data_IF_651413236045
#
_entry.id   IF_651413236045
#
_cell.length_a   1.000
_cell.length_b   1.000
_cell.length_c   1.000
_cell.angle_alpha   90.00
_cell.angle_beta   90.00
_cell.angle_gamma   90.00
#
_symmetry.space_group_name_H-M   'P 1'
#
loop_
_entity.id
_entity.type
_entity.pdbx_description
1 polymer ?
#
# COMPACT_ATOMS: atom_id res chain seq x y z
N UNK A 1 -32.02 16.75 0.78
CA UNK A 1 -30.97 16.95 0.66
C UNK A 1 -29.43 16.14 0.71
N UNK A 2 -29.07 16.50 -0.42
CA UNK A 2 -27.99 15.71 -0.27
C UNK A 2 -27.04 15.87 0.67
N UNK A 3 -26.51 14.82 1.32
CA UNK A 3 -25.82 14.89 2.10
C UNK A 3 -24.61 14.46 2.10
N UNK A 4 -23.61 15.44 2.31
CA UNK A 4 -22.57 15.70 1.83
C UNK A 4 -21.62 14.81 2.85
N UNK A 5 -21.24 13.71 2.02
CA UNK A 5 -20.36 12.51 2.50
C UNK A 5 -19.20 13.10 3.15
N UNK A 6 -18.47 12.67 4.65
CA UNK A 6 -17.47 13.15 4.91
C UNK A 6 -16.35 12.90 4.19
N UNK A 7 -15.30 13.56 3.96
CA UNK A 7 -13.96 13.55 3.92
C UNK A 7 -12.95 12.18 3.58
N UNK A 8 -12.99 11.58 4.85
CA UNK A 8 -12.70 10.38 4.63
C UNK A 8 -13.49 9.27 3.87
N UNK A 9 -14.71 8.89 3.61
CA UNK A 9 -15.26 8.05 2.88
C UNK A 9 -15.25 8.36 0.86
N UNK A 10 -15.04 10.14 0.74
CA UNK A 10 -14.55 10.33 -0.40
C UNK A 10 -13.43 9.95 -0.88
N UNK A 11 -12.29 10.11 0.16
CA UNK A 11 -10.72 9.90 -0.17
C UNK A 11 -10.77 8.56 -0.26
N UNK A 12 -11.19 7.66 0.37
CA UNK A 12 -11.10 5.80 0.39
C UNK A 12 -11.96 5.46 -0.76
N UNK A 13 -12.80 6.31 -1.54
CA UNK A 13 -13.51 5.90 -2.79
C UNK A 13 -12.88 6.14 -3.49
N UNK A 14 -12.15 7.23 -3.66
CA UNK A 14 -11.17 7.92 -4.97
C UNK A 14 -9.53 7.26 -4.91
N UNK A 15 -9.16 6.64 -3.79
CA UNK A 15 -8.30 5.83 -3.42
C UNK A 15 -8.07 4.67 -4.30
N UNK A 16 -9.52 3.79 -3.90
CA UNK A 16 -9.96 2.48 -4.52
C UNK A 16 -10.34 2.68 -6.36
N UNK A 17 -10.57 4.00 -6.74
CA UNK A 17 -10.68 4.30 -7.70
C UNK A 17 -9.22 3.99 -8.98
N UNK A 18 -8.37 5.36 -8.40
CA UNK A 18 -6.98 5.18 -8.46
C UNK A 18 -6.43 3.94 -8.74
N UNK A 19 -6.75 3.10 -7.61
CA UNK A 19 -5.85 1.39 -8.09
C UNK A 19 -6.76 0.85 -9.05
N UNK A 20 -7.85 1.14 -9.23
CA UNK A 20 -9.07 0.13 -10.20
C UNK A 20 -7.90 0.62 -11.84
N UNK A 21 -8.05 2.30 -11.99
CA UNK A 21 -8.07 3.22 -13.11
C UNK A 21 -6.12 3.01 -13.68
N UNK A 22 -5.00 3.00 -12.82
CA UNK A 22 -4.18 3.52 -12.89
C UNK A 22 -2.90 2.23 -12.53
N UNK A 23 -3.68 1.20 -11.60
CA UNK A 23 -2.91 0.15 -11.09
C UNK A 23 -1.89 0.83 -9.38
N UNK A 24 -1.63 0.05 -8.95
CA UNK A 24 -0.89 0.27 -7.19
C UNK A 24 0.26 1.31 -7.45
N UNK A 25 1.35 0.84 -8.46
CA UNK A 25 2.19 1.61 -8.82
C UNK A 25 1.83 3.11 -9.32
N UNK A 26 1.14 3.63 -10.11
CA UNK A 26 1.09 4.64 -10.54
C UNK A 26 0.29 5.65 -9.86
N UNK A 27 -0.54 4.86 -9.13
CA UNK A 27 -1.53 5.70 -8.18
C UNK A 27 -0.91 6.24 -6.73
N UNK A 28 0.27 5.24 -5.91
CA UNK A 28 1.16 5.28 -5.06
C UNK A 28 1.60 6.76 -5.85
N UNK A 29 2.21 6.86 -7.11
CA UNK A 29 3.21 8.13 -7.45
C UNK A 29 2.36 8.94 -7.51
N UNK A 30 1.13 9.16 -8.05
CA UNK A 30 -0.01 10.45 -7.70
C UNK A 30 -0.13 10.65 -6.79
N UNK A 31 -0.31 9.48 -5.55
CA UNK A 31 -0.75 10.14 -3.94
C UNK A 31 0.00 11.37 -3.87
N UNK A 32 1.43 10.62 -3.74
CA UNK A 32 2.77 11.44 -3.56
C UNK A 32 3.00 12.91 -3.67
N UNK A 33 2.03 13.20 -5.03
CA UNK A 33 2.69 14.14 -5.47
C UNK A 33 2.03 15.81 -4.81
N UNK A 34 0.91 14.95 -4.50
CA UNK A 34 0.04 16.02 -2.98
C UNK A 34 -0.15 16.41 -1.93
N UNK A 35 0.91 14.95 -1.34
CA UNK A 35 1.24 14.26 0.27
C UNK A 35 2.30 14.26 0.24
N UNK A 36 2.82 14.51 1.72
CA UNK A 36 4.35 13.96 2.25
C UNK A 36 4.76 12.76 2.48
N UNK A 37 3.55 12.03 2.66
CA UNK A 37 3.76 10.86 3.26
C UNK A 37 3.51 10.63 5.05
N UNK A 38 3.51 9.13 5.41
CA UNK A 38 3.67 9.87 6.68
C UNK A 38 4.75 8.70 7.21
N UNK A 39 5.34 8.04 8.20
CA UNK A 39 6.35 7.06 8.88
C UNK A 39 7.28 7.02 8.17
N UNK A 40 8.38 6.34 8.35
CA UNK A 40 10.24 5.73 8.28
C UNK A 40 9.71 4.70 7.39
N UNK A 41 9.54 3.91 6.04
CA UNK A 41 9.77 3.38 5.22
C UNK A 41 10.93 2.82 5.19
N UNK A 42 12.38 3.55 5.51
CA UNK A 42 13.63 2.94 5.79
C UNK A 42 13.43 2.12 7.31
N UNK A 43 13.37 2.65 8.27
CA UNK A 43 13.07 1.83 9.68
C UNK A 43 12.04 1.14 9.57
N UNK A 44 10.72 1.10 8.92
CA UNK A 44 9.91 -0.10 8.90
C UNK A 44 10.34 -1.28 8.08
N UNK A 45 11.13 -0.94 7.08
CA UNK A 45 11.42 -1.81 6.46
C UNK A 45 12.51 -2.79 6.85
N UNK A 46 14.09 -1.88 7.35
CA UNK A 46 14.65 -2.46 8.09
C UNK A 46 14.32 -3.55 9.42
N UNK A 47 13.18 -3.06 10.06
CA UNK A 47 12.27 -4.16 10.83
C UNK A 47 11.37 -5.22 10.55
N UNK A 48 10.92 -5.26 9.64
CA UNK A 48 10.67 -6.00 8.39
C UNK A 48 11.34 -7.07 7.77
N UNK A 49 12.27 -6.55 7.03
CA UNK A 49 12.85 -7.49 6.04
C UNK A 49 14.78 -7.91 6.32
N UNK A 50 15.16 -6.12 7.42
CA UNK A 50 16.87 -5.92 7.78
C UNK A 50 17.36 -7.75 7.88
N UNK A 51 16.94 -8.33 8.67
CA UNK A 51 17.09 -9.91 9.05
C UNK A 51 16.97 -11.15 8.06
N UNK A 52 16.27 -10.74 6.85
CA UNK A 52 15.96 -11.81 6.28
C UNK A 52 16.71 -11.43 5.06
N UNK A 53 16.88 -13.14 4.36
CA UNK A 53 17.80 -13.27 3.20
C UNK A 53 16.88 -12.78 1.88
N UNK A 54 17.08 -12.94 0.91
CA UNK A 54 16.57 -12.93 -0.04
C UNK A 54 15.17 -14.30 -0.37
N UNK A 55 16.23 -15.37 -0.34
CA UNK A 55 15.24 -16.73 -0.45
C UNK A 55 14.85 -17.03 1.12
N UNK A 56 15.02 -16.63 2.02
CA UNK A 56 13.96 -16.87 3.25
C UNK A 56 12.70 -15.76 2.71
N UNK A 57 12.44 -14.78 2.40
CA UNK A 57 11.56 -14.17 1.71
C UNK A 57 10.98 -14.59 0.42
N UNK A 58 11.02 -15.57 -0.54
CA UNK A 58 10.42 -16.03 -1.23
C UNK A 58 10.42 -17.53 -0.95
N UNK A 59 10.83 -18.30 0.42
CA UNK A 59 10.09 -18.99 0.77
C UNK A 59 8.81 -19.07 1.90
N UNK A 60 9.03 -17.59 2.30
CA UNK A 60 7.55 -17.52 3.26
C UNK A 60 6.76 -17.37 2.36
N UNK A 61 7.11 -16.63 0.98
CA UNK A 61 6.05 -15.91 0.12
C UNK A 61 5.43 -17.34 -0.37
N UNK A 62 6.23 -18.26 -0.91
CA UNK A 62 5.88 -20.08 -1.42
C UNK A 62 5.14 -21.10 -0.08
N UNK A 63 5.65 -20.26 0.61
CA UNK A 63 4.67 -21.08 2.45
C UNK A 63 3.21 -20.86 2.55
N UNK A 64 2.60 -19.47 2.23
CA UNK A 64 1.84 -18.87 2.08
C UNK A 64 0.89 -18.87 0.36
N UNK A 65 1.64 -19.18 -0.21
CA UNK A 65 0.91 -19.43 -1.71
C UNK A 65 0.30 -20.96 -1.37
N UNK A 66 0.74 -21.85 -0.50
CA UNK A 66 0.33 -23.02 -0.64
C UNK A 66 -1.17 -23.02 0.18
N UNK A 67 -2.10 -23.91 -0.66
CA UNK A 67 -3.11 -24.04 0.23
C UNK A 67 -3.22 -25.24 1.67
N UNK A 68 -3.50 -25.44 2.25
CA UNK A 68 -3.65 -25.59 3.34
C UNK A 68 -4.24 -27.47 3.22
#
# INVERSE_FOLDING_TARGET
>A
MIGVKPLTEINQQAIRLLYQELGVVNAVRFLRQFTAGFGDYTQEREVLFGSKTLDQIMNEMEQRAKPS
#
